data_IF_539442853271
#
_entry.id   IF_539442853271
#
_cell.length_a   1.000
_cell.length_b   1.000
_cell.length_c   1.000
_cell.angle_alpha   90.00
_cell.angle_beta   90.00
_cell.angle_gamma   90.00
#
_symmetry.space_group_name_H-M   'P 1'
#
loop_
_entity.id
_entity.type
_entity.pdbx_description
1 polymer ?
#
# COMPACT_ATOMS: atom_id res chain seq x y z
N UNK A 1 5.69 -36.77 -60.77
CA UNK A 1 4.71 -36.08 -59.93
C UNK A 1 4.26 -36.61 -58.90
N UNK A 2 5.08 -38.11 -58.86
CA UNK A 2 4.50 -38.58 -56.94
C UNK A 2 5.79 -37.90 -55.85
N UNK A 3 6.78 -38.30 -56.99
CA UNK A 3 8.53 -38.08 -55.59
C UNK A 3 8.47 -36.38 -55.58
N UNK A 4 8.16 -35.64 -56.54
CA UNK A 4 7.96 -34.29 -56.64
C UNK A 4 7.04 -33.68 -55.30
N UNK A 5 5.93 -34.43 -55.18
CA UNK A 5 4.94 -34.27 -53.94
C UNK A 5 5.60 -34.43 -52.38
N UNK A 6 6.51 -36.08 -52.92
CA UNK A 6 7.27 -36.46 -51.35
C UNK A 6 7.73 -35.65 -51.05
N UNK A 7 9.18 -34.82 -51.85
CA UNK A 7 9.90 -34.44 -51.27
C UNK A 7 9.15 -32.86 -50.90
N UNK A 8 8.09 -31.95 -51.43
CA UNK A 8 7.33 -31.22 -50.59
C UNK A 8 7.11 -31.15 -49.65
N UNK A 9 6.84 -32.51 -49.21
CA UNK A 9 6.17 -32.77 -47.69
C UNK A 9 7.34 -33.04 -46.93
N UNK A 10 8.39 -33.94 -47.45
CA UNK A 10 9.55 -33.83 -46.52
C UNK A 10 9.95 -32.22 -45.78
N UNK A 11 10.22 -31.18 -46.96
CA UNK A 11 10.69 -29.80 -46.30
C UNK A 11 9.56 -29.26 -45.78
N UNK A 12 7.98 -30.10 -45.56
CA UNK A 12 7.50 -29.31 -44.56
C UNK A 12 7.47 -30.15 -43.68
N UNK A 13 7.75 -31.12 -43.30
CA UNK A 13 7.70 -32.12 -42.04
C UNK A 13 8.87 -31.26 -41.22
N UNK A 14 9.90 -30.88 -42.37
CA UNK A 14 11.48 -31.00 -41.30
C UNK A 14 11.18 -28.95 -40.64
N UNK A 15 10.76 -28.59 -42.15
CA UNK A 15 9.69 -26.63 -41.52
C UNK A 15 9.26 -26.75 -40.11
N UNK A 16 7.90 -27.49 -40.09
CA UNK A 16 7.32 -27.92 -38.79
C UNK A 16 8.24 -28.74 -37.99
N UNK A 17 8.90 -29.45 -37.83
CA UNK A 17 10.13 -29.89 -36.33
C UNK A 17 10.56 -28.87 -36.08
N UNK A 18 11.11 -27.68 -36.74
CA UNK A 18 11.67 -26.71 -36.39
C UNK A 18 10.84 -25.59 -35.37
N UNK A 19 9.99 -25.21 -36.29
CA UNK A 19 8.73 -24.91 -35.51
C UNK A 19 8.28 -25.30 -34.12
N UNK A 20 7.97 -26.70 -34.21
CA UNK A 20 8.06 -27.51 -32.43
C UNK A 20 8.60 -27.07 -31.79
N UNK A 21 10.19 -26.93 -32.09
CA UNK A 21 11.63 -27.34 -30.84
C UNK A 21 11.23 -25.58 -30.83
N UNK A 22 10.63 -24.84 -31.20
CA UNK A 22 10.46 -22.69 -30.96
C UNK A 22 9.58 -22.96 -30.17
N UNK A 23 8.03 -23.23 -30.65
CA UNK A 23 7.09 -23.37 -29.64
C UNK A 23 7.66 -24.19 -28.18
N UNK A 24 8.28 -25.59 -28.25
CA UNK A 24 8.27 -25.89 -27.10
C UNK A 24 9.30 -25.02 -26.02
N UNK A 25 10.37 -24.07 -26.75
CA UNK A 25 10.99 -23.46 -26.03
C UNK A 25 10.39 -22.40 -25.34
N UNK A 26 9.28 -21.79 -26.67
CA UNK A 26 8.54 -20.90 -26.16
C UNK A 26 7.79 -21.00 -24.82
N UNK A 27 6.92 -22.55 -24.64
CA UNK A 27 6.26 -23.04 -23.69
C UNK A 27 7.24 -23.08 -22.60
N UNK A 28 8.17 -23.41 -22.71
CA UNK A 28 9.36 -23.62 -21.40
C UNK A 28 9.93 -22.51 -20.67
N UNK A 29 9.83 -21.07 -21.69
CA UNK A 29 10.19 -19.66 -21.10
C UNK A 29 9.18 -19.06 -20.59
N UNK A 30 7.86 -19.18 -20.75
CA UNK A 30 6.52 -18.91 -20.89
C UNK A 30 6.61 -18.78 -18.79
N UNK A 31 6.83 -19.77 -18.17
CA UNK A 31 6.26 -19.86 -16.96
C UNK A 31 7.95 -19.22 -15.53
N UNK A 32 8.79 -19.30 -16.42
CA UNK A 32 10.07 -18.92 -16.01
C UNK A 32 9.54 -16.97 -16.24
N UNK A 33 9.60 -16.65 -17.20
CA UNK A 33 8.80 -15.24 -17.03
C UNK A 33 8.05 -14.42 -16.04
N UNK A 34 6.98 -15.34 -16.16
CA UNK A 34 6.02 -14.81 -15.06
C UNK A 34 6.62 -14.98 -13.90
N UNK A 35 7.05 -16.23 -13.60
CA UNK A 35 7.69 -16.34 -12.25
C UNK A 35 8.79 -14.86 -12.25
N UNK A 36 9.49 -14.25 -12.63
CA UNK A 36 10.49 -13.36 -12.37
C UNK A 36 9.36 -12.10 -12.57
N UNK A 37 8.30 -11.75 -13.69
CA UNK A 37 7.20 -10.45 -13.69
C UNK A 37 6.77 -10.46 -12.11
N UNK A 38 6.28 -11.48 -11.65
CA UNK A 38 5.67 -11.72 -10.29
C UNK A 38 6.64 -11.26 -9.38
N UNK A 39 7.87 -11.80 -9.75
CA UNK A 39 8.71 -11.20 -8.24
C UNK A 39 9.33 -9.45 -8.42
N UNK A 40 9.65 -9.13 -9.97
CA UNK A 40 9.41 -8.01 -9.97
C UNK A 40 8.82 -7.05 -9.58
N UNK A 41 7.43 -7.42 -9.47
CA UNK A 41 5.94 -6.99 -9.16
C UNK A 41 6.25 -6.44 -7.58
N UNK A 42 6.83 -7.82 -6.92
CA UNK A 42 6.98 -7.64 -5.47
C UNK A 42 7.98 -6.65 -4.88
N UNK A 43 8.64 -6.76 -5.45
CA UNK A 43 10.07 -5.58 -5.37
C UNK A 43 9.67 -3.96 -5.62
N UNK A 44 9.18 -4.14 -6.81
CA UNK A 44 8.67 -2.49 -6.84
C UNK A 44 7.49 -2.42 -5.73
N UNK A 45 6.76 -2.89 -5.61
CA UNK A 45 5.92 -2.78 -4.39
C UNK A 45 6.24 -2.48 -3.07
N UNK A 46 7.81 -3.15 -3.00
CA UNK A 46 8.03 -3.09 -0.89
C UNK A 46 8.60 -1.66 -1.18
N UNK A 47 9.23 -1.61 -2.37
CA UNK A 47 10.38 -0.35 -2.38
C UNK A 47 9.20 1.07 -2.57
N UNK A 48 8.11 0.92 -3.36
CA UNK A 48 7.39 1.91 -3.48
C UNK A 48 6.35 1.85 -1.88
N UNK A 49 6.50 1.15 -1.33
CA UNK A 49 5.45 1.41 -0.16
C UNK A 49 7.15 2.05 1.20
N UNK A 50 8.26 1.58 0.65
CA UNK A 50 9.57 2.14 1.73
C UNK A 50 9.59 3.42 1.21
N UNK A 51 9.37 3.87 -0.26
CA UNK A 51 9.50 5.46 -0.52
C UNK A 51 8.62 6.08 0.77
N UNK A 52 7.64 5.46 0.99
CA UNK A 52 6.43 6.45 1.89
C UNK A 52 6.67 6.16 3.42
N UNK A 53 7.95 5.33 4.22
CA UNK A 53 8.06 4.93 5.57
C UNK A 53 8.23 6.32 6.12
N UNK A 54 8.55 7.27 5.70
CA UNK A 54 8.46 8.50 6.76
C UNK A 54 7.33 9.36 6.38
N UNK A 55 6.30 8.75 5.81
CA UNK A 55 5.46 9.86 5.38
C UNK A 55 4.21 9.41 6.42
N UNK A 56 3.43 10.36 6.67
CA UNK A 56 2.16 10.38 7.17
C UNK A 56 0.81 10.85 6.72
N UNK A 57 -0.11 10.01 6.02
CA UNK A 57 -1.26 10.48 5.54
C UNK A 57 -2.17 10.95 6.64
N UNK A 58 -3.35 12.20 6.24
CA UNK A 58 -3.94 12.51 7.07
C UNK A 58 -5.40 12.69 6.42
N UNK A 59 -6.43 12.49 6.75
CA UNK A 59 -7.45 12.59 6.26
C UNK A 59 -8.53 12.95 7.15
N UNK A 60 -9.77 13.42 6.40
CA UNK A 60 -10.64 14.25 7.31
C UNK A 60 -10.98 15.77 7.79
N UNK A 61 -9.66 16.83 6.95
CA UNK A 61 -9.28 17.94 6.99
C UNK A 61 -10.13 18.42 5.67
N UNK A 62 -10.87 19.04 5.87
CA UNK A 62 -11.49 20.25 5.15
C UNK A 62 -10.60 21.22 4.36
N UNK A 63 -10.50 21.56 3.18
CA UNK A 63 -9.62 22.58 2.44
C UNK A 63 -9.90 23.59 2.56
N UNK A 64 -9.31 25.22 2.93
CA UNK A 64 -9.45 26.06 2.94
C UNK A 64 -8.41 26.93 2.03
N UNK A 65 -8.82 28.09 1.26
CA UNK A 65 -8.49 28.79 -0.26
C UNK A 65 -6.75 29.12 0.36
N UNK A 66 -6.65 29.59 1.08
CA UNK A 66 -5.29 29.88 1.78
C UNK A 66 -4.79 29.35 3.42
N UNK A 67 -4.77 28.15 3.01
CA UNK A 67 -4.50 27.02 4.58
C UNK A 67 -2.59 26.95 4.06
N UNK A 68 -2.73 27.62 5.53
CA UNK A 68 -0.76 27.18 5.81
C UNK A 68 -1.03 25.79 6.32
N UNK A 69 -0.18 24.73 5.56
CA UNK A 69 -0.42 23.49 5.68
C UNK A 69 0.54 23.36 7.21
N UNK A 70 2.03 23.85 7.15
CA UNK A 70 2.85 24.28 8.25
C UNK A 70 1.57 24.49 9.56
N UNK A 71 1.19 25.55 9.91
CA UNK A 71 0.85 26.03 11.01
C UNK A 71 -0.50 24.77 11.16
N UNK A 72 -1.22 24.08 10.06
CA UNK A 72 -2.24 23.20 10.26
C UNK A 72 -1.26 21.79 10.90
N UNK A 73 -0.13 21.47 10.44
CA UNK A 73 0.35 20.60 10.67
C UNK A 73 0.87 21.15 12.22
N UNK A 74 0.93 21.83 13.08
CA UNK A 74 1.68 22.15 14.18
C UNK A 74 0.04 22.26 15.22
N UNK A 75 -0.65 22.67 14.63
CA UNK A 75 -2.15 22.43 15.53
C UNK A 75 -2.11 20.75 15.60
N UNK A 76 -1.88 20.31 14.78
CA UNK A 76 -2.29 18.54 14.84
C UNK A 76 -1.29 18.40 15.77
N UNK A 77 -0.12 18.43 15.36
CA UNK A 77 0.94 18.08 16.63
C UNK A 77 0.61 18.37 18.33
N UNK A 78 0.58 19.86 19.01
CA UNK A 78 -0.11 19.77 19.91
C UNK A 78 -1.80 18.98 20.17
N UNK A 79 -2.55 19.47 19.28
CA UNK A 79 -3.46 18.49 19.61
C UNK A 79 -3.24 16.91 20.01
N UNK A 80 -2.57 16.53 19.39
CA UNK A 80 -1.68 14.63 20.18
C UNK A 80 -0.62 14.62 20.96
N UNK A 81 -0.47 15.97 21.56
CA UNK A 81 0.74 16.11 22.77
C UNK A 81 2.38 15.82 22.24
N UNK A 82 2.71 16.36 20.56
CA UNK A 82 3.43 15.57 20.11
C UNK A 82 3.75 17.46 18.75
N UNK A 83 4.49 18.00 19.59
CA UNK A 83 4.70 19.41 18.70
C UNK A 83 5.64 19.33 17.74
N UNK A 84 5.08 19.41 16.30
CA UNK A 84 5.44 19.34 14.95
C UNK A 84 6.38 20.59 15.36
N UNK A 85 7.96 20.46 14.76
CA UNK A 85 8.65 21.75 14.45
C UNK A 85 8.89 21.18 12.84
N UNK A 86 9.20 22.64 11.92
CA UNK A 86 9.81 22.78 10.86
C UNK A 86 10.44 22.06 9.97
N UNK A 87 11.55 21.93 10.95
CA UNK A 87 12.66 21.45 10.95
C UNK A 87 12.93 19.97 10.89
N UNK A 88 11.84 19.04 11.28
CA UNK A 88 11.09 17.84 11.82
C UNK A 88 10.85 17.43 10.15
N UNK A 89 10.08 18.02 8.93
CA UNK A 89 9.17 17.94 8.00
C UNK A 89 10.41 17.98 6.55
N UNK A 90 10.08 17.24 6.28
CA UNK A 90 11.16 16.78 4.69
C UNK A 90 10.49 17.86 3.68
N UNK A 91 9.01 17.93 3.64
CA UNK A 91 7.67 18.10 2.85
C UNK A 91 6.55 18.21 3.53
N UNK A 92 5.62 18.54 2.84
CA UNK A 92 3.99 18.84 3.35
C UNK A 92 3.29 19.39 1.87
N UNK A 93 2.37 18.24 1.87
CA UNK A 93 1.76 18.59 0.45
C UNK A 93 0.24 17.96 0.59
N UNK A 94 -0.77 18.76 0.02
CA UNK A 94 -2.46 17.66 -0.25
C UNK A 94 -1.66 17.10 -1.40
N UNK A 95 -2.58 15.95 -1.46
CA UNK A 95 -2.59 15.06 -2.27
C UNK A 95 -3.81 14.55 -3.35
N UNK A 96 -3.88 14.92 -4.61
CA UNK A 96 -4.96 14.54 -5.34
C UNK A 96 -5.60 13.40 -4.73
N UNK A 97 -7.15 13.28 -4.88
CA UNK A 97 -8.23 12.04 -4.85
C UNK A 97 -8.52 11.90 -6.08
N UNK A 98 -9.31 10.32 -6.30
CA UNK A 98 -9.78 10.26 -7.53
C UNK A 98 -11.10 10.38 -7.38
N UNK A 99 -11.87 10.49 -5.74
CA UNK A 99 -13.30 10.42 -5.63
C UNK A 99 -13.49 12.08 -5.66
N UNK A 100 -14.68 12.73 -6.43
CA UNK A 100 -14.99 14.19 -6.52
C UNK A 100 -15.56 14.11 -4.85
N UNK A 101 -15.66 15.63 -4.58
CA UNK A 101 -15.92 16.31 -3.47
C UNK A 101 -15.25 15.78 -2.43
N UNK A 102 -14.37 14.96 -2.50
CA UNK A 102 -13.57 14.53 -1.31
C UNK A 102 -12.34 15.46 -1.07
N UNK A 103 -12.01 15.60 0.52
CA UNK A 103 -11.30 16.68 1.04
C UNK A 103 -9.74 15.81 0.60
N UNK A 104 -9.46 16.49 0.24
CA UNK A 104 -7.27 15.96 -0.75
C UNK A 104 -6.85 15.52 0.81
N UNK A 105 -6.19 14.78 1.09
CA UNK A 105 -5.31 14.21 2.00
C UNK A 105 -4.25 15.03 2.32
N UNK A 106 -3.59 15.05 3.52
CA UNK A 106 -2.58 15.76 3.35
C UNK A 106 -1.21 14.62 3.77
N UNK A 107 -0.05 14.85 3.04
CA UNK A 107 1.00 14.15 3.08
C UNK A 107 1.88 15.15 3.68
N UNK A 108 2.37 14.55 5.14
CA UNK A 108 3.84 15.22 5.70
C UNK A 108 4.79 14.14 5.92
N UNK A 109 5.92 14.54 4.96
CA UNK A 109 6.89 13.28 4.60
C UNK A 109 7.94 14.00 6.23
N UNK A 110 8.43 13.23 6.77
CA UNK A 110 9.10 13.47 8.00
C UNK A 110 10.85 12.94 7.54
N UNK A 111 12.13 14.15 8.25
CA UNK A 111 13.14 13.57 7.97
C UNK A 111 13.62 12.48 8.70
N UNK A 112 12.99 12.16 9.87
CA UNK A 112 13.25 10.75 10.86
C UNK A 112 12.08 9.84 10.83
N UNK A 113 12.06 8.99 10.54
CA UNK A 113 11.02 7.39 10.54
C UNK A 113 10.43 7.66 12.24
N UNK A 114 11.20 7.95 12.70
CA UNK A 114 10.83 7.74 14.15
C UNK A 114 9.95 8.84 15.36
N UNK A 115 9.78 10.14 14.73
CA UNK A 115 9.59 11.13 14.84
C UNK A 115 7.97 10.59 13.95
N UNK A 116 8.08 9.92 12.82
CA UNK A 116 6.49 9.53 12.00
C UNK A 116 5.95 8.61 13.12
N UNK A 117 6.60 7.55 13.64
CA UNK A 117 5.72 7.02 13.90
C UNK A 117 5.76 7.05 15.43
N UNK A 118 6.13 7.75 16.21
CA UNK A 118 5.81 8.68 17.45
C UNK A 118 4.49 9.52 17.68
N UNK A 119 4.13 9.62 16.56
CA UNK A 119 3.39 10.97 16.10
C UNK A 119 1.93 10.02 15.85
N UNK A 120 2.58 8.67 14.81
CA UNK A 120 1.36 8.13 14.58
C UNK A 120 0.60 7.50 15.81
N UNK A 121 1.62 7.08 16.81
CA UNK A 121 1.55 6.16 18.27
C UNK A 121 0.34 7.05 18.82
N UNK A 122 1.11 8.73 19.47
CA UNK A 122 0.16 9.18 19.64
C UNK A 122 -1.08 9.46 19.64
N UNK A 123 -1.59 9.81 18.07
CA UNK A 123 -2.24 9.30 17.42
C UNK A 123 -3.49 9.24 17.59
N UNK A 124 -3.02 7.09 17.51
CA UNK A 124 -4.10 6.47 18.18
C UNK A 124 -4.65 6.27 19.55
N UNK A 125 -3.92 7.23 20.30
CA UNK A 125 -4.28 7.11 21.82
C UNK A 125 -5.67 7.63 21.92
N UNK A 126 -5.89 9.14 21.09
CA UNK A 126 -6.93 10.02 20.82
C UNK A 126 -7.96 9.61 20.01
N UNK A 127 -9.42 10.16 20.17
CA UNK A 127 -10.60 10.24 19.11
C UNK A 127 -9.88 11.81 18.64
N UNK A 128 -9.51 11.86 17.13
CA UNK A 128 -9.58 13.17 17.09
C UNK A 128 -10.54 14.18 16.28
N UNK A 129 -10.87 15.39 16.28
CA UNK A 129 -11.74 16.05 16.08
C UNK A 129 -11.04 17.37 15.25
N UNK A 130 -11.80 17.43 14.24
CA UNK A 130 -11.27 18.62 13.67
C UNK A 130 -11.42 19.90 14.36
N UNK A 131 -12.26 20.16 15.17
CA UNK A 131 -12.49 20.84 16.74
C UNK A 131 -11.60 21.11 17.23
N UNK A 132 -10.85 20.53 17.58
CA UNK A 132 -9.40 20.28 18.62
C UNK A 132 -7.98 20.78 17.57
N UNK A 133 -8.34 21.34 15.97
CA UNK A 133 -7.52 22.03 15.44
C UNK A 133 -7.88 23.10 14.31
N UNK A 134 -9.12 24.16 15.19
CA UNK A 134 -9.77 25.22 14.98
C UNK A 134 -10.41 25.04 13.72
N UNK A 135 -11.33 23.72 13.52
CA UNK A 135 -12.77 23.98 12.54
C UNK A 135 -13.66 23.99 13.72
N UNK A 136 -15.30 25.11 13.03
CA UNK A 136 -16.39 25.19 13.66
C UNK A 136 -16.99 23.87 13.59
N UNK A 137 -16.75 22.71 12.75
CA UNK A 137 -17.63 21.39 12.59
C UNK A 137 -16.71 20.44 13.72
N UNK A 138 -17.57 19.68 13.79
CA UNK A 138 -16.94 18.23 14.62
C UNK A 138 -16.74 16.98 14.38
N UNK A 139 -16.22 17.15 12.56
CA UNK A 139 -15.85 15.66 12.04
C UNK A 139 -14.74 15.11 12.59
N UNK A 140 -14.70 13.84 12.55
CA UNK A 140 -13.56 12.95 12.95
C UNK A 140 -12.22 13.09 12.13
N UNK A 141 -10.95 13.45 11.83
CA UNK A 141 -9.49 13.23 11.46
C UNK A 141 -9.12 11.85 11.81
N UNK A 142 -8.44 11.53 10.93
CA UNK A 142 -7.55 10.52 11.02
C UNK A 142 -5.43 10.62 10.63
N UNK A 143 -5.40 10.50 11.05
CA UNK A 143 -3.39 10.24 11.39
C UNK A 143 -2.94 8.33 11.40
N UNK A 144 -2.68 8.62 9.73
CA UNK A 144 -2.32 7.14 9.64
C UNK A 144 -0.66 7.42 8.59
N UNK A 145 -0.62 6.46 8.98
CA UNK A 145 0.60 5.61 7.89
C UNK A 145 0.27 5.93 6.74
N UNK A 146 1.62 6.09 5.44
CA UNK A 146 1.09 6.59 4.11
C UNK A 146 1.16 4.94 3.72
N UNK A 147 0.12 4.69 3.18
CA UNK A 147 0.37 3.47 2.59
C UNK A 147 -0.03 3.29 0.75
N UNK A 148 0.73 2.70 0.30
CA UNK A 148 0.95 2.90 -1.34
C UNK A 148 -0.81 1.96 -1.44
N UNK A 149 -1.47 2.04 -3.00
CA UNK A 149 -2.87 1.87 -3.11
C UNK A 149 -3.00 0.56 -3.29
N UNK A 150 -1.96 -0.63 -3.31
CA UNK A 150 -1.86 -1.97 -3.47
C UNK A 150 -1.78 -2.27 -1.73
N UNK A 151 -1.71 -1.26 -0.94
CA UNK A 151 -1.77 -1.93 0.39
C UNK A 151 -3.07 -1.51 1.52
N UNK A 152 -2.99 -0.44 0.24
CA UNK A 152 -4.49 -0.01 1.29
C UNK A 152 -5.98 -0.86 0.48
N UNK A 153 -5.40 -1.55 -0.10
CA UNK A 153 -6.70 -2.60 -0.84
C UNK A 153 -6.11 -3.27 -0.04
N UNK A 154 -5.28 -4.24 -0.08
CA UNK A 154 -4.60 -5.34 1.24
C UNK A 154 -5.48 -5.32 2.27
N UNK A 155 -5.25 -3.94 2.97
CA UNK A 155 -5.51 -3.85 4.31
C UNK A 155 -7.06 -3.93 4.28
N UNK A 156 -7.80 -3.58 3.26
CA UNK A 156 -9.61 -3.37 3.37
C UNK A 156 -9.94 -4.80 2.88
N UNK A 157 -9.25 -5.64 2.48
CA UNK A 157 -9.40 -7.14 2.41
C UNK A 157 -9.25 -7.54 3.92
N UNK A 158 -7.90 -7.66 4.49
CA UNK A 158 -7.46 -8.41 5.44
C UNK A 158 -9.10 -8.14 6.69
N UNK A 159 -9.05 -7.10 6.49
CA UNK A 159 -10.08 -6.32 7.58
C UNK A 159 -11.29 -7.19 7.21
N UNK A 160 -11.87 -7.36 5.65
CA UNK A 160 -13.28 -7.84 5.29
C UNK A 160 -13.41 -9.50 6.24
N UNK A 161 -12.17 -10.07 5.39
CA UNK A 161 -11.61 -11.48 5.67
C UNK A 161 -11.50 -11.93 7.52
N UNK A 162 -10.96 -10.52 8.45
CA UNK A 162 -11.10 -10.56 9.90
C UNK A 162 -12.64 -10.79 10.25
N UNK A 163 -13.49 -9.77 10.04
CA UNK A 163 -14.97 -9.29 9.88
C UNK A 163 -15.66 -11.00 9.51
N UNK A 164 -15.81 -11.53 9.03
CA UNK A 164 -15.77 -12.68 8.29
C UNK A 164 -15.59 -14.12 9.70
N UNK A 165 -14.56 -14.19 9.62
CA UNK A 165 -14.32 -15.33 10.38
C UNK A 165 -14.27 -14.75 12.17
N UNK A 166 -14.42 -13.68 12.34
CA UNK A 166 -14.26 -13.00 13.57
C UNK A 166 -12.44 -13.22 14.38
N UNK A 167 -11.59 -12.89 13.17
CA UNK A 167 -10.75 -12.56 13.88
C UNK A 167 -10.03 -11.59 14.31
N UNK A 168 -9.40 -11.24 15.52
CA UNK A 168 -9.55 -9.94 16.13
C UNK A 168 -8.57 -8.93 15.89
N UNK A 169 -7.30 -9.06 15.50
CA UNK A 169 -6.40 -7.83 15.44
C UNK A 169 -6.04 -7.46 14.13
N UNK A 170 -6.30 -6.51 13.35
CA UNK A 170 -5.52 -6.28 12.17
C UNK A 170 -5.40 -4.86 12.39
N UNK A 171 -3.86 -4.06 12.10
CA UNK A 171 -3.63 -3.15 12.22
C UNK A 171 -1.89 -2.35 11.47
N UNK A 172 -1.75 -1.45 11.36
CA UNK A 172 -0.69 -0.65 10.85
C UNK A 172 0.26 -0.18 11.43
N UNK A 173 1.53 -0.61 11.35
CA UNK A 173 2.70 -0.46 12.28
C UNK A 173 3.85 -0.36 11.30
N UNK A 174 4.96 0.53 11.48
CA UNK A 174 6.00 0.60 9.91
C UNK A 174 5.37 0.57 9.01
N UNK A 175 4.35 1.13 8.41
CA UNK A 175 3.47 0.92 7.19
C UNK A 175 3.77 -0.38 6.50
N UNK A 176 3.26 -1.61 7.82
CA UNK A 176 3.28 -3.02 7.93
C UNK A 176 1.66 -3.43 7.90
N UNK A 177 1.03 -4.05 7.15
CA UNK A 177 -0.49 -4.50 8.15
C UNK A 177 0.35 -5.51 8.79
N UNK A 178 0.27 -5.38 10.13
CA UNK A 178 -0.19 -6.46 11.07
C UNK A 178 -1.15 -7.48 11.53
N UNK A 179 -0.92 -8.34 11.66
CA UNK A 179 -2.32 -9.30 12.27
C UNK A 179 -1.95 -9.99 13.20
N UNK A 180 -2.69 -10.63 14.33
CA UNK A 180 -2.65 -11.06 15.66
C UNK A 180 -4.25 -12.03 16.05
N UNK A 181 -4.28 -13.22 16.19
CA UNK A 181 -5.36 -13.88 16.27
C UNK A 181 -5.88 -13.84 17.37
N UNK A 182 -5.17 -14.30 18.52
CA UNK A 182 -5.54 -13.41 20.19
C UNK A 182 -4.02 -12.82 20.49
N UNK A 183 -4.44 -12.36 22.12
CA UNK A 183 -3.32 -12.22 22.85
C UNK A 183 -2.51 -12.40 23.31
N UNK A 184 -2.09 -13.51 23.07
CA UNK A 184 -0.66 -15.03 23.15
C UNK A 184 -0.60 -15.51 21.64
N UNK A 185 -1.35 -14.74 20.61
CA UNK A 185 -0.71 -15.50 19.13
C UNK A 185 0.52 -14.56 18.68
N UNK A 186 1.13 -15.29 17.99
CA UNK A 186 2.04 -14.82 17.01
C UNK A 186 1.55 -13.47 16.46
N UNK A 187 2.58 -12.31 15.97
CA UNK A 187 2.41 -11.10 14.88
C UNK A 187 2.80 -11.72 14.03
N UNK A 188 1.95 -11.72 13.07
CA UNK A 188 2.26 -11.37 11.35
C UNK A 188 2.34 -10.53 10.98
N UNK A 189 3.05 -10.34 9.46
CA UNK A 189 2.51 -9.33 8.59
C UNK A 189 1.97 -9.72 7.29
N UNK A 190 1.10 -9.26 7.31
CA UNK A 190 0.25 -9.57 5.72
C UNK A 190 0.76 -9.00 4.46
N UNK A 191 2.01 -9.37 3.46
CA UNK A 191 2.77 -8.94 2.60
C UNK A 191 2.00 -9.05 1.22
N UNK A 192 1.04 -9.98 1.37
CA UNK A 192 0.60 -10.09 -0.40
C UNK A 192 -0.70 -10.52 0.23
N UNK A 193 -2.09 -11.02 -1.29
CA UNK A 193 -3.00 -11.80 -1.14
C UNK A 193 -2.35 -13.09 -0.34
N UNK A 194 -1.86 -13.80 -0.98
CA UNK A 194 -1.54 -15.53 0.04
C UNK A 194 -1.48 -15.67 1.25
N UNK A 195 -1.24 -14.40 2.19
CA UNK A 195 -0.99 -13.79 3.57
C UNK A 195 -2.44 -14.01 4.47
N UNK A 196 -3.44 -13.65 3.40
CA UNK A 196 -4.97 -13.31 3.88
C UNK A 196 -5.56 -14.97 4.16
N UNK A 197 -4.98 -15.97 3.66
CA UNK A 197 -5.47 -17.74 4.12
C UNK A 197 -4.90 -17.48 5.52
N UNK A 198 -4.42 -16.99 5.59
CA UNK A 198 -3.50 -17.38 7.26
C UNK A 198 -4.90 -16.23 8.56
N UNK A 199 -5.61 -15.23 8.03
CA UNK A 199 -7.03 -14.79 8.22
C UNK A 199 -7.67 -16.23 8.39
N UNK A 200 -8.10 -16.89 9.52
CA UNK A 200 -8.43 -18.14 9.94
C UNK A 200 -9.72 -17.71 11.34
N UNK A 201 -10.72 -18.51 11.82
CA UNK A 201 -11.49 -18.80 13.00
C UNK A 201 -10.41 -19.23 13.81
#
# INVERSE_FOLDING_TARGET
>A
MAHERTDKLFDKVQSLEVKVKDVEKIASDIPVLQKEIARLNSELEERDQWARANNVEIKGIPQKKDENLYSLAQNIGNCVNFPIKKEDINYIARVPTRLPNMAKPIIICFNNRYIKEDLVAAARKRNLNISDIGYSSSSTFYINDHLTQHNKSLLGKAKSRAKEVGFKYIWVKHSKIMARKTDSSPVFFIKNEKDLARITQ
#
